data_IF_169426673417
#
_entry.id   IF_169426673417
#
_cell.length_a   1.000
_cell.length_b   1.000
_cell.length_c   1.000
_cell.angle_alpha   90.00
_cell.angle_beta   90.00
_cell.angle_gamma   90.00
#
_symmetry.space_group_name_H-M   'P 1'
#
loop_
_entity.id
_entity.type
_entity.pdbx_description
1 polymer ?
#
# COMPACT_ATOMS: atom_id res chain seq x y z
N UNK A 1 -10.38 12.09 -19.49
CA UNK A 1 -9.71 11.24 -18.79
C UNK A 1 -10.57 10.41 -17.95
N UNK A 2 -11.18 10.92 -16.80
CA UNK A 2 -11.55 9.95 -16.38
C UNK A 2 -12.89 9.48 -16.95
N UNK A 3 -13.71 10.14 -17.51
CA UNK A 3 -15.04 10.32 -18.39
C UNK A 3 -14.71 9.35 -19.43
N UNK A 4 -13.63 9.45 -20.15
CA UNK A 4 -13.06 8.77 -21.19
C UNK A 4 -12.91 7.15 -20.81
N UNK A 5 -12.09 6.69 -19.49
CA UNK A 5 -12.31 5.46 -19.12
C UNK A 5 -13.19 5.30 -18.57
N UNK A 6 -14.55 5.80 -18.54
CA UNK A 6 -15.44 5.05 -18.20
C UNK A 6 -16.42 4.44 -19.23
N UNK A 7 -16.12 4.79 -20.23
CA UNK A 7 -16.59 4.59 -21.75
C UNK A 7 -16.02 3.32 -22.17
N UNK A 8 -14.47 2.56 -21.70
CA UNK A 8 -14.18 1.56 -21.90
C UNK A 8 -14.88 0.15 -21.63
N UNK A 9 -14.62 -0.56 -23.00
CA UNK A 9 -15.49 -1.96 -22.77
C UNK A 9 -14.24 -3.13 -21.57
N UNK A 10 -15.41 -4.11 -21.37
CA UNK A 10 -14.41 -5.25 -20.60
C UNK A 10 -13.37 -5.76 -21.49
N UNK A 11 -13.23 -5.45 -22.49
CA UNK A 11 -11.79 -6.00 -23.54
C UNK A 11 -11.05 -4.96 -23.72
N UNK A 12 -11.00 -3.75 -23.49
CA UNK A 12 -10.26 -2.41 -23.29
C UNK A 12 -10.05 -3.07 -22.11
N UNK A 13 -10.66 -3.04 -20.79
CA UNK A 13 -9.74 -2.83 -19.28
C UNK A 13 -9.27 -3.80 -18.75
N UNK A 14 -9.36 -5.48 -19.81
CA UNK A 14 -8.55 -6.28 -19.63
C UNK A 14 -6.90 -5.89 -20.32
N UNK A 15 -7.11 -5.19 -21.51
CA UNK A 15 -6.08 -4.90 -22.02
C UNK A 15 -4.89 -4.01 -21.28
N UNK A 16 -5.89 -2.63 -20.80
CA UNK A 16 -5.49 -2.00 -19.87
C UNK A 16 -4.86 -2.65 -18.58
N UNK A 17 -5.32 -3.72 -17.68
CA UNK A 17 -4.94 -4.16 -16.74
C UNK A 17 -3.26 -4.44 -16.63
N UNK A 18 -3.38 -5.22 -17.98
CA UNK A 18 -2.08 -5.83 -18.42
C UNK A 18 -0.92 -5.21 -18.78
N UNK A 19 -1.34 -3.52 -19.14
CA UNK A 19 -0.35 -3.17 -19.81
C UNK A 19 0.46 -1.83 -19.35
N UNK A 20 -1.15 -0.89 -18.47
CA UNK A 20 -0.61 0.28 -18.02
C UNK A 20 0.67 0.21 -17.07
N UNK A 21 0.71 1.54 -17.14
CA UNK A 21 2.07 1.53 -16.47
C UNK A 21 2.46 2.95 -15.48
N UNK A 22 1.07 3.97 -15.40
CA UNK A 22 1.38 4.59 -14.57
C UNK A 22 0.17 4.53 -13.32
N UNK A 23 0.27 4.68 -12.47
CA UNK A 23 -0.58 4.87 -11.33
C UNK A 23 -1.94 5.15 -11.24
N UNK A 24 -2.21 6.41 -12.30
CA UNK A 24 -3.30 7.09 -12.49
C UNK A 24 -4.00 6.25 -13.80
N UNK A 25 -3.39 5.77 -14.43
CA UNK A 25 -4.14 4.75 -15.40
C UNK A 25 -4.67 3.51 -14.43
N UNK A 26 -4.37 2.93 -13.68
CA UNK A 26 -4.62 1.65 -13.05
C UNK A 26 -5.59 1.47 -12.74
N UNK A 27 -5.80 3.28 -11.93
CA UNK A 27 -6.52 4.03 -10.87
C UNK A 27 -7.59 4.24 -11.72
N UNK A 28 -7.90 4.62 -12.59
CA UNK A 28 -9.25 4.92 -13.39
C UNK A 28 -9.26 3.43 -13.99
N UNK A 29 -8.21 2.35 -14.76
CA UNK A 29 -9.05 1.21 -15.13
C UNK A 29 -9.91 0.66 -13.60
N UNK A 30 -9.72 0.69 -12.43
CA UNK A 30 -10.03 0.38 -11.15
C UNK A 30 -11.41 1.23 -11.17
N UNK A 31 -11.99 2.26 -11.18
CA UNK A 31 -13.21 3.01 -11.02
C UNK A 31 -13.84 2.75 -12.39
N UNK A 32 -13.36 2.86 -13.66
CA UNK A 32 -14.15 2.61 -15.21
C UNK A 32 -14.79 0.49 -14.37
N UNK A 33 -13.79 -0.31 -14.15
CA UNK A 33 -13.98 -1.64 -13.61
C UNK A 33 -15.38 -1.66 -12.64
N UNK A 34 -15.38 -1.12 -11.55
CA UNK A 34 -16.56 -1.09 -10.56
C UNK A 34 -17.58 -0.54 -10.96
N UNK A 35 -17.40 1.12 -11.82
CA UNK A 35 -18.75 1.46 -11.74
C UNK A 35 -19.84 0.76 -12.79
N UNK A 36 -18.61 -0.21 -13.73
CA UNK A 36 -19.94 -0.47 -14.71
C UNK A 36 -20.04 -2.04 -15.55
N UNK A 37 -19.29 -2.59 -14.73
CA UNK A 37 -18.61 -4.38 -15.03
C UNK A 37 -18.99 -5.02 -13.94
N UNK A 38 -19.52 -5.05 -12.68
CA UNK A 38 -19.48 -5.60 -11.80
C UNK A 38 -20.21 -7.09 -11.22
N UNK A 39 -21.48 -7.03 -12.85
CA UNK A 39 -22.69 -7.89 -12.87
C UNK A 39 -21.86 -8.91 -14.33
N UNK A 40 -20.64 -8.71 -14.90
CA UNK A 40 -19.98 -8.90 -16.08
C UNK A 40 -19.24 -10.03 -15.50
N UNK A 41 -19.96 -11.60 -15.23
CA UNK A 41 -19.32 -12.77 -15.19
C UNK A 41 -17.94 -13.36 -16.05
N UNK A 42 -18.33 -12.50 -17.74
CA UNK A 42 -17.38 -13.13 -18.68
C UNK A 42 -16.11 -11.99 -18.06
N UNK A 43 -16.28 -10.70 -17.86
CA UNK A 43 -14.98 -10.17 -17.27
C UNK A 43 -14.42 -10.17 -16.42
N UNK A 44 -15.29 -11.23 -15.26
CA UNK A 44 -15.09 -11.16 -13.95
C UNK A 44 -14.03 -12.69 -13.99
N UNK A 45 -14.40 -13.59 -14.82
CA UNK A 45 -13.76 -14.86 -15.66
C UNK A 45 -12.15 -14.81 -16.31
N UNK A 46 -12.42 -13.69 -16.73
CA UNK A 46 -11.37 -13.50 -17.72
C UNK A 46 -10.11 -12.41 -16.43
N UNK A 47 -10.08 -11.54 -15.97
CA UNK A 47 -9.94 -10.64 -14.57
C UNK A 47 -8.85 -12.63 -13.95
N UNK A 48 -10.02 -13.22 -13.69
CA UNK A 48 -9.22 -14.39 -12.66
C UNK A 48 -8.62 -14.82 -13.13
N UNK A 49 -8.32 -15.44 -14.40
CA UNK A 49 -7.38 -15.88 -15.09
C UNK A 49 -5.79 -14.94 -15.26
N UNK A 50 -6.03 -13.41 -15.37
CA UNK A 50 -4.90 -12.97 -15.04
C UNK A 50 -4.36 -13.02 -13.56
N UNK A 51 -5.18 -13.39 -12.61
CA UNK A 51 -4.34 -13.29 -11.66
C UNK A 51 -2.95 -14.03 -11.26
N UNK A 52 -3.08 -15.19 -11.94
CA UNK A 52 -1.66 -16.06 -12.24
C UNK A 52 -0.53 -15.51 -13.00
N UNK A 53 -0.98 -14.21 -13.57
CA UNK A 53 -0.05 -13.34 -14.86
C UNK A 53 1.11 -12.81 -13.95
N UNK A 54 2.28 -13.06 -14.25
CA UNK A 54 3.37 -12.42 -12.86
C UNK A 54 3.96 -11.47 -13.10
N UNK A 55 3.43 -10.70 -14.83
CA UNK A 55 4.64 -9.57 -15.48
C UNK A 55 4.37 -8.34 -14.39
N UNK A 56 5.38 -7.91 -14.00
CA UNK A 56 5.66 -6.45 -13.61
C UNK A 56 5.99 -5.55 -14.89
N UNK A 57 4.91 -4.44 -14.73
CA UNK A 57 4.27 -3.28 -15.63
C UNK A 57 5.06 -2.11 -15.33
N UNK A 58 5.52 -1.91 -13.95
CA UNK A 58 6.59 -0.90 -12.79
C UNK A 58 5.85 0.32 -12.92
N UNK A 59 4.89 0.93 -11.66
CA UNK A 59 4.22 2.10 -12.11
C UNK A 59 4.99 3.22 -11.33
N UNK A 60 4.52 4.42 -12.46
CA UNK A 60 4.90 5.65 -12.50
C UNK A 60 3.94 6.74 -11.54
N UNK A 61 4.41 7.52 -11.12
CA UNK A 61 3.89 8.55 -10.12
C UNK A 61 2.93 7.95 -9.13
N UNK A 62 3.85 6.98 -8.48
CA UNK A 62 2.89 6.27 -6.98
C UNK A 62 2.58 7.37 -6.31
N UNK A 63 2.97 8.60 -6.50
CA UNK A 63 2.62 9.91 -5.43
C UNK A 63 1.15 8.95 -4.82
N UNK A 64 0.47 9.21 -3.59
CA UNK A 64 -0.52 8.62 -2.83
C UNK A 64 -0.95 7.58 -3.37
N UNK A 65 0.19 6.14 -3.34
CA UNK A 65 -0.09 4.84 -3.93
C UNK A 65 0.73 4.32 -2.75
N UNK A 66 0.22 3.78 -1.80
CA UNK A 66 1.06 2.90 -0.63
C UNK A 66 0.56 1.42 -0.41
N UNK A 67 1.96 0.70 -1.02
CA UNK A 67 1.67 -0.87 -1.26
C UNK A 67 3.30 -1.02 -0.25
N UNK A 68 3.09 -1.30 0.87
CA UNK A 68 3.83 -1.29 2.35
C UNK A 68 5.35 -2.11 1.54
N UNK A 69 5.38 -3.29 1.14
CA UNK A 69 6.40 -3.90 0.67
C UNK A 69 7.19 -3.22 -0.67
N UNK A 70 6.42 -2.42 -1.04
CA UNK A 70 7.08 -1.34 -2.51
C UNK A 70 7.77 -0.56 -1.88
N UNK A 71 7.29 0.18 -0.44
CA UNK A 71 7.91 0.86 0.22
C UNK A 71 9.44 0.36 0.54
N UNK A 72 9.64 -0.68 1.51
CA UNK A 72 10.70 -1.43 1.64
C UNK A 72 11.43 -1.77 0.50
N UNK A 73 11.00 -1.92 -0.68
CA UNK A 73 12.06 -2.14 -1.68
C UNK A 73 12.46 -0.97 -1.92
N UNK A 74 11.84 0.21 -2.02
CA UNK A 74 12.14 1.51 -2.44
C UNK A 74 11.73 1.76 -4.20
N UNK A 75 10.60 0.87 -4.60
CA UNK A 75 10.22 1.01 -5.57
C UNK A 75 8.51 2.54 -5.26
N UNK A 76 8.70 2.84 -4.35
CA UNK A 76 7.84 3.78 -3.79
C UNK A 76 8.09 4.35 -2.65
N UNK A 77 8.26 6.22 -3.08
CA UNK A 77 8.72 7.00 -2.12
C UNK A 77 7.46 7.14 -0.97
N UNK A 78 7.40 6.90 0.30
CA UNK A 78 6.20 6.79 0.85
C UNK A 78 6.14 8.57 1.37
N UNK A 79 5.26 9.23 1.33
CA UNK A 79 4.53 10.30 1.28
C UNK A 79 4.17 11.08 2.25
N UNK A 80 3.47 10.22 2.86
CA UNK A 80 2.80 10.34 4.28
C UNK A 80 1.34 10.05 4.52
N UNK A 81 1.06 10.10 3.14
CA UNK A 81 -0.47 9.90 2.71
C UNK A 81 -0.65 9.13 1.46
N UNK A 82 -1.74 8.28 0.92
CA UNK A 82 -2.17 7.95 0.09
C UNK A 82 -3.66 7.11 0.73
N UNK A 83 -3.84 6.17 -0.72
CA UNK A 83 -3.93 4.85 -0.45
C UNK A 83 -3.64 3.61 -0.44
N UNK A 84 -3.81 2.76 0.63
CA UNK A 84 -3.35 1.48 0.66
C UNK A 84 -3.59 0.95 0.16
N UNK A 85 -3.31 0.17 -0.34
CA UNK A 85 -3.15 -1.37 -1.05
C UNK A 85 -2.37 -2.75 -1.06
N UNK A 86 -3.39 -3.58 -0.90
CA UNK A 86 -2.38 -4.94 -0.17
C UNK A 86 -1.91 -5.65 -1.32
N UNK A 87 -2.37 -5.49 -2.73
CA UNK A 87 -1.87 -6.22 -3.92
C UNK A 87 -0.97 -5.30 -4.36
N UNK A 88 -0.11 -6.29 -4.54
CA UNK A 88 1.11 -5.53 -5.62
C UNK A 88 0.30 -5.27 -6.93
N UNK A 89 -0.02 -3.49 -7.07
CA UNK A 89 -0.36 -3.15 -8.50
C UNK A 89 0.66 -2.90 -9.31
N UNK A 90 1.98 -3.03 -9.12
CA UNK A 90 3.19 -3.40 -10.08
C UNK A 90 3.01 -4.75 -11.13
N UNK A 91 2.28 -5.47 -10.37
CA UNK A 91 2.07 -7.24 -11.28
C UNK A 91 0.73 -6.78 -11.66
N UNK A 92 0.32 -7.88 -13.09
CA UNK A 92 -0.96 -8.17 -13.65
C UNK A 92 -1.85 -8.63 -12.66
N UNK A 93 -1.53 -9.77 -12.12
CA UNK A 93 -1.80 -10.14 -10.68
C UNK A 93 -2.54 -9.79 -10.15
N UNK A 94 -1.79 -8.75 -9.74
CA UNK A 94 -2.02 -8.04 -8.33
C UNK A 94 -3.20 -7.13 -8.63
N UNK A 95 -3.14 -6.18 -9.59
CA UNK A 95 -4.18 -5.42 -10.08
C UNK A 95 -5.67 -6.25 -10.35
N UNK A 96 -5.42 -7.32 -11.43
CA UNK A 96 -6.43 -8.08 -11.47
C UNK A 96 -7.20 -8.88 -10.28
N UNK A 97 -6.64 -8.96 -9.25
CA UNK A 97 -7.16 -9.38 -7.61
C UNK A 97 -7.66 -8.16 -7.16
N UNK A 98 -6.74 -7.32 -6.96
CA UNK A 98 -7.38 -5.70 -6.64
C UNK A 98 -8.72 -5.70 -7.63
N UNK A 99 -8.87 -5.55 -8.54
CA UNK A 99 -10.22 -5.67 -9.34
C UNK A 99 -11.42 -6.58 -9.02
N UNK A 100 -11.03 -7.96 -9.00
CA UNK A 100 -12.25 -8.85 -8.50
C UNK A 100 -12.36 -8.55 -6.98
N UNK A 101 -11.58 -8.15 -6.04
CA UNK A 101 -11.96 -7.60 -4.51
C UNK A 101 -13.28 -6.74 -4.82
N UNK A 102 -12.80 -5.26 -5.77
CA UNK A 102 -13.73 -4.35 -5.35
C UNK A 102 -14.65 -5.11 -6.02
N UNK A 103 -15.17 -5.63 -6.99
CA UNK A 103 -16.36 -5.55 -7.98
C UNK A 103 -17.01 -6.63 -7.21
N UNK A 104 -16.74 -7.62 -6.19
CA UNK A 104 -17.34 -8.57 -5.85
C UNK A 104 -17.82 -8.13 -3.97
N UNK A 105 -16.77 -7.35 -3.74
CA UNK A 105 -16.57 -7.41 -2.14
C UNK A 105 -16.53 -8.71 -1.63
N UNK A 106 -15.40 -9.68 -2.41
CA UNK A 106 -15.05 -10.58 -1.80
C UNK A 106 -13.65 -10.65 -1.27
N UNK A 107 -12.86 -11.40 -0.80
CA UNK A 107 -11.53 -11.50 -0.62
C UNK A 107 -11.27 -12.66 -0.42
N UNK A 108 -10.45 -13.51 -1.69
CA UNK A 108 -9.33 -15.04 -1.26
C UNK A 108 -7.87 -15.09 -1.02
N UNK A 109 -7.65 -14.04 -0.33
CA UNK A 109 -5.87 -13.66 -0.44
C UNK A 109 -5.40 -12.51 -0.98
N UNK A 110 -4.44 -12.29 -1.17
CA UNK A 110 -3.68 -11.12 -2.00
C UNK A 110 -2.63 -11.66 -3.47
N UNK A 111 -2.34 -11.08 -3.86
CA UNK A 111 -1.39 -10.82 -4.54
C UNK A 111 -0.11 -10.09 -4.18
N UNK A 112 0.71 -10.33 -3.82
CA UNK A 112 1.98 -9.74 -3.14
C UNK A 112 2.95 -9.97 -4.24
N UNK A 113 4.18 -9.10 -4.07
CA UNK A 113 6.05 -9.21 -4.35
C UNK A 113 6.56 -10.62 -4.38
N UNK A 114 6.40 -11.49 -2.90
CA UNK A 114 6.69 -12.59 -2.45
C UNK A 114 5.17 -13.56 -3.53
N UNK A 115 4.62 -13.32 -3.63
CA UNK A 115 3.35 -14.53 -4.33
C UNK A 115 4.12 -15.44 -5.23
N UNK A 116 3.99 -16.87 -4.75
CA UNK A 116 4.65 -18.01 -5.80
C UNK A 116 3.18 -17.96 -6.57
N UNK A 117 4.20 -18.98 -7.74
CA UNK A 117 2.55 -19.29 -8.77
C UNK A 117 2.14 -20.44 -8.13
N UNK A 118 2.30 -20.99 -7.16
CA UNK A 118 1.16 -21.80 -6.90
C UNK A 118 0.08 -21.23 -5.79
N UNK A 119 0.38 -19.85 -4.76
CA UNK A 119 -0.12 -18.98 -4.24
C UNK A 119 -1.07 -18.55 -4.95
N UNK A 120 -0.91 -17.96 -6.52
CA UNK A 120 -1.67 -17.38 -7.06
C UNK A 120 -2.49 -18.41 -8.17
N UNK A 121 -2.29 -19.39 -8.28
CA UNK A 121 -3.05 -20.40 -8.65
C UNK A 121 -4.38 -20.73 -7.68
N UNK A 122 -3.94 -20.92 -6.41
CA UNK A 122 -5.04 -20.97 -5.82
C UNK A 122 -5.97 -20.11 -5.55
N UNK A 123 -5.52 -18.40 -5.60
CA UNK A 123 -6.21 -17.85 -5.59
C UNK A 123 -6.92 -17.59 -6.67
N UNK A 124 -6.44 -17.69 -7.85
CA UNK A 124 -7.04 -17.92 -9.28
C UNK A 124 -8.12 -18.63 -9.44
N UNK A 125 -8.15 -20.24 -8.71
CA UNK A 125 -9.06 -20.99 -8.61
C UNK A 125 -10.23 -20.88 -7.36
N UNK A 126 -9.69 -20.22 -6.44
CA UNK A 126 -11.40 -19.75 -5.88
C UNK A 126 -11.65 -18.51 -6.38
N UNK A 127 -11.55 -17.70 -7.43
CA UNK A 127 -12.21 -17.41 -7.68
C UNK A 127 -12.97 -17.61 -9.09
N UNK A 128 -12.34 -18.34 -9.70
CA UNK A 128 -13.35 -19.34 -10.68
C UNK A 128 -14.11 -20.27 -10.02
N UNK A 129 -14.15 -20.72 -8.89
CA UNK A 129 -15.07 -21.58 -7.87
C UNK A 129 -15.87 -20.85 -7.80
N UNK A 130 -15.94 -19.46 -7.11
CA UNK A 130 -16.88 -18.62 -6.52
C UNK A 130 -17.53 -18.34 -7.69
N UNK A 131 -17.35 -17.35 -9.05
CA UNK A 131 -17.43 -17.29 -10.08
C UNK A 131 -18.58 -18.51 -10.51
N UNK A 132 -18.63 -19.28 -10.32
CA UNK A 132 -18.92 -20.66 -10.94
C UNK A 132 -20.28 -21.50 -9.93
N UNK A 133 -20.59 -20.78 -8.53
CA UNK A 133 -21.51 -20.71 -7.47
C UNK A 133 -21.12 -22.13 -6.47
N UNK A 134 -20.14 -22.12 -6.65
CA UNK A 134 -19.12 -23.53 -5.65
C UNK A 134 -19.18 -22.13 -4.14
N UNK A 135 -19.20 -22.66 -3.10
CA UNK A 135 -19.03 -21.70 -1.87
C UNK A 135 -17.18 -22.24 -1.82
N UNK A 136 -16.82 -20.87 -1.58
CA UNK A 136 -15.36 -20.75 -1.18
C UNK A 136 -15.57 -19.89 0.27
N UNK A 137 -14.24 -20.18 0.97
CA UNK A 137 -14.17 -19.83 2.12
C UNK A 137 -13.25 -18.88 1.81
N UNK A 138 -13.50 -17.08 2.47
CA UNK A 138 -12.97 -16.09 2.02
C UNK A 138 -11.87 -16.23 3.30
N UNK A 139 -10.39 -15.59 2.87
CA UNK A 139 -9.81 -15.03 3.16
C UNK A 139 -9.98 -13.95 4.52
N UNK A 140 -9.84 -14.21 5.29
CA UNK A 140 -10.02 -13.31 7.21
C UNK A 140 -8.74 -12.98 7.20
N UNK A 141 -8.28 -11.29 7.38
CA UNK A 141 -6.96 -10.32 7.64
C UNK A 141 -7.37 -11.00 8.82
N UNK A 142 -5.95 -10.87 9.73
CA UNK A 142 -5.79 -10.92 11.20
C UNK A 142 -6.11 -9.14 11.99
N UNK A 143 -6.63 -8.90 12.85
CA UNK A 143 -6.28 -7.70 13.32
C UNK A 143 -6.15 -7.59 14.21
N UNK A 144 -5.37 -6.26 13.95
CA UNK A 144 -4.73 -5.76 15.08
C UNK A 144 -5.99 -5.29 16.09
N UNK A 145 -6.09 -6.06 17.15
CA UNK A 145 -7.55 -5.82 18.34
C UNK A 145 -6.80 -3.81 19.14
N UNK A 146 -7.55 -3.11 19.20
CA UNK A 146 -7.15 -1.52 19.81
C UNK A 146 -6.22 -0.74 18.94
N UNK A 147 -6.13 -1.32 17.87
CA UNK A 147 -5.44 -0.38 16.73
C UNK A 147 -5.84 0.46 16.79
N UNK A 148 -4.97 1.59 17.38
CA UNK A 148 -5.28 3.29 16.60
C UNK A 148 -5.72 3.64 15.26
N UNK A 149 -4.58 2.57 13.92
CA UNK A 149 -4.94 2.99 12.75
C UNK A 149 -4.71 1.15 12.45
N UNK A 150 -5.79 0.47 11.82
CA UNK A 150 -5.41 -0.59 12.17
C UNK A 150 -4.83 -0.94 10.71
N UNK A 151 -4.89 0.10 9.78
CA UNK A 151 -3.95 -0.13 8.53
C UNK A 151 -2.50 -0.11 8.11
N UNK A 152 -2.25 0.67 9.10
CA UNK A 152 -0.53 0.55 9.53
C UNK A 152 0.05 -0.63 10.51
N UNK A 153 -0.81 -0.93 11.09
CA UNK A 153 -0.47 -1.69 12.38
C UNK A 153 0.31 -3.60 12.46
N UNK A 154 0.32 -3.79 10.93
CA UNK A 154 1.02 -4.84 10.65
C UNK A 154 2.42 -4.65 10.36
N UNK A 155 3.55 -5.52 10.68
CA UNK A 155 5.18 -5.62 10.57
C UNK A 155 5.67 -4.63 9.61
N UNK A 156 4.74 -5.07 8.50
CA UNK A 156 5.40 -4.84 7.25
C UNK A 156 5.31 -2.84 7.36
N UNK A 157 4.03 -2.40 6.84
CA UNK A 157 3.62 -1.12 7.60
C UNK A 157 5.05 -0.90 8.48
N UNK A 158 5.10 -1.48 9.54
CA UNK A 158 6.34 -0.66 10.69
C UNK A 158 7.66 -0.70 10.06
N UNK A 159 7.71 -1.42 9.09
CA UNK A 159 9.16 -1.65 8.52
C UNK A 159 9.13 -0.64 7.23
N UNK A 160 7.92 -0.46 6.58
CA UNK A 160 8.32 0.70 5.59
C UNK A 160 8.04 2.01 6.29
N UNK A 161 7.57 2.34 7.30
CA UNK A 161 8.22 3.55 7.83
C UNK A 161 9.07 3.85 8.10
N UNK A 162 10.11 2.98 8.47
CA UNK A 162 11.37 2.77 9.41
C UNK A 162 12.50 3.70 8.19
N UNK A 163 11.83 2.52 6.92
CA UNK A 163 12.67 2.52 5.86
C UNK A 163 12.43 3.98 5.24
N UNK A 164 11.38 4.08 5.22
CA UNK A 164 11.11 5.52 4.74
C UNK A 164 11.68 6.44 5.49
N UNK A 165 11.89 7.10 7.30
CA UNK A 165 12.75 7.87 7.56
C UNK A 165 13.78 7.98 7.26
N UNK A 166 14.68 7.06 6.21
CA UNK A 166 15.90 6.95 5.99
C UNK A 166 16.55 8.16 4.95
N UNK A 167 17.69 8.70 4.55
CA UNK A 167 17.62 9.52 3.81
C UNK A 167 17.63 9.29 2.01
N UNK A 168 16.75 10.32 1.74
CA UNK A 168 16.20 9.79 0.38
C UNK A 168 16.04 10.91 -0.76
N UNK A 169 17.06 10.88 -1.50
CA UNK A 169 17.45 12.30 -2.52
C UNK A 169 16.15 12.34 -3.08
N UNK A 170 15.12 11.73 -3.52
CA UNK A 170 13.67 11.78 -3.98
C UNK A 170 12.84 12.36 -3.12
N UNK A 171 13.22 12.20 -1.70
CA UNK A 171 12.12 12.81 -0.94
C UNK A 171 12.76 14.31 -0.85
N UNK A 172 14.17 14.26 -0.50
CA UNK A 172 14.48 15.72 -0.41
C UNK A 172 14.25 16.31 -1.39
N UNK A 173 14.06 16.42 -2.94
CA UNK A 173 13.77 17.41 -3.69
C UNK A 173 12.30 17.06 -3.38
N UNK A 174 11.61 16.46 -3.22
CA UNK A 174 9.94 16.43 -2.92
C UNK A 174 10.02 17.97 -2.22
N UNK A 175 10.82 18.19 -0.77
CA UNK A 175 10.47 18.61 0.01
C UNK A 175 10.78 20.20 0.12
N UNK A 176 12.22 20.22 -1.12
CA UNK A 176 12.60 21.00 -1.12
C UNK A 176 11.90 21.89 -2.46
N UNK A 177 11.12 21.38 -3.19
CA UNK A 177 10.26 21.86 -4.21
C UNK A 177 9.07 21.97 -3.97
N UNK A 178 8.57 21.54 -2.80
CA UNK A 178 6.97 21.93 -2.00
C UNK A 178 7.31 22.98 -0.86
N UNK A 179 8.77 23.39 -0.21
CA UNK A 179 8.98 24.61 0.06
C UNK A 179 9.33 26.24 -0.62
N UNK A 180 9.46 25.86 -1.63
CA UNK A 180 10.06 26.71 -2.46
C UNK A 180 8.50 26.70 -3.23
N UNK A 181 7.62 26.39 -3.52
CA UNK A 181 6.84 26.65 -4.43
C UNK A 181 5.64 26.82 -3.37
N UNK A 182 5.44 26.61 -2.25
CA UNK A 182 4.23 26.59 -1.44
C UNK A 182 4.64 27.92 -0.44
N UNK A 183 5.91 27.89 -0.13
CA UNK A 183 6.11 28.94 1.11
C UNK A 183 7.43 29.90 0.71
N UNK A 184 7.85 29.42 -0.25
CA UNK A 184 8.85 30.52 -0.91
C UNK A 184 10.13 30.37 -0.51
N UNK A 185 10.98 29.20 0.22
CA UNK A 185 11.67 28.79 1.40
C UNK A 185 13.08 27.73 0.72
N UNK A 186 13.95 27.90 0.55
CA UNK A 186 15.04 27.22 0.16
C UNK A 186 15.26 25.92 1.22
N UNK A 187 14.96 26.56 2.52
CA UNK A 187 15.35 25.17 3.36
C UNK A 187 14.01 24.92 4.60
N UNK A 188 13.68 24.01 5.46
CA UNK A 188 12.80 24.29 5.97
C UNK A 188 13.33 24.52 7.30
N UNK A 189 12.47 25.73 8.14
CA UNK A 189 12.73 26.46 9.40
C UNK A 189 12.92 25.44 10.86
N UNK A 190 13.49 26.13 10.86
CA UNK A 190 14.01 24.75 12.66
C UNK A 190 12.89 25.01 13.64
N UNK A 191 11.92 26.54 13.62
CA UNK A 191 10.96 26.38 14.37
C UNK A 191 10.09 25.29 14.83
N UNK A 192 10.01 24.68 15.41
CA UNK A 192 8.62 23.57 15.67
C UNK A 192 7.14 24.04 15.71
N UNK A 193 6.43 23.31 14.87
CA UNK A 193 5.12 23.55 14.62
C UNK A 193 5.30 24.61 13.43
N UNK A 194 6.04 25.06 12.71
CA UNK A 194 6.09 25.62 11.30
C UNK A 194 5.07 24.73 10.25
N UNK A 195 4.19 25.01 9.81
CA UNK A 195 3.42 25.16 8.58
C UNK A 195 4.10 24.62 7.47
N UNK A 196 5.56 24.95 7.26
CA UNK A 196 6.22 24.34 6.22
C UNK A 196 6.53 22.83 6.64
N UNK A 197 6.43 21.95 7.67
CA UNK A 197 6.35 21.18 7.84
C UNK A 197 5.32 19.63 7.29
N UNK A 198 4.70 20.63 6.37
CA UNK A 198 3.82 19.72 5.86
C UNK A 198 4.10 19.32 4.74
N UNK A 199 5.41 20.05 4.19
CA UNK A 199 6.21 19.76 2.92
C UNK A 199 7.15 18.47 3.33
N UNK A 200 7.47 18.20 4.48
CA UNK A 200 8.40 16.74 4.79
C UNK A 200 7.19 15.78 4.92
N UNK A 201 7.81 14.83 4.26
CA UNK A 201 6.99 13.48 4.94
C UNK A 201 7.08 12.64 5.85
N UNK A 202 8.29 12.79 6.65
CA UNK A 202 8.58 12.22 7.87
C UNK A 202 8.02 12.72 8.94
N UNK A 203 7.38 13.82 9.11
CA UNK A 203 6.41 14.45 10.23
C UNK A 203 5.14 13.84 10.23
N UNK A 204 4.88 12.95 9.51
CA UNK A 204 4.13 11.65 9.79
C UNK A 204 4.52 10.64 9.90
N UNK A 205 5.25 10.26 9.64
CA UNK A 205 6.32 8.84 9.51
C UNK A 205 6.35 8.68 11.21
N UNK A 206 6.82 9.39 11.79
CA UNK A 206 7.29 9.32 13.20
C UNK A 206 6.35 9.19 14.12
N UNK A 207 5.29 10.10 13.92
CA UNK A 207 3.98 10.03 14.40
C UNK A 207 3.72 8.95 14.73
N UNK A 208 3.21 8.27 13.33
CA UNK A 208 2.96 6.51 13.10
C UNK A 208 3.80 5.94 13.61
N UNK A 209 4.65 5.80 13.73
CA UNK A 209 6.10 4.83 14.30
C UNK A 209 5.50 5.60 16.21
N UNK A 210 5.61 6.45 16.64
CA UNK A 210 5.00 6.67 18.09
C UNK A 210 3.33 6.35 18.54
N UNK A 211 2.70 6.37 17.41
CA UNK A 211 1.42 5.08 17.79
C UNK A 211 2.01 3.89 17.78
N UNK A 212 2.56 3.78 16.16
CA UNK A 212 2.86 2.01 16.41
C UNK A 212 3.24 1.44 18.39
N UNK A 213 4.27 2.27 18.80
CA UNK A 213 4.78 1.79 19.79
C UNK A 213 4.70 2.51 21.41
N UNK A 214 3.64 3.18 21.17
CA UNK A 214 2.47 4.11 22.34
C UNK A 214 3.72 5.25 23.46
N UNK A 215 4.44 5.93 22.19
CA UNK A 215 5.12 7.01 22.84
C UNK A 215 3.61 8.14 22.26
N UNK A 216 3.50 8.79 23.70
CA UNK A 216 2.38 9.81 23.54
C UNK A 216 3.04 11.45 22.75
N UNK A 217 4.29 11.74 22.92
CA UNK A 217 5.15 12.32 22.11
C UNK A 217 6.04 12.34 21.30
N UNK A 218 6.15 13.02 19.90
CA UNK A 218 7.41 12.73 19.10
C UNK A 218 8.93 12.88 20.11
N UNK A 219 9.43 11.85 20.38
CA UNK A 219 10.81 11.95 20.84
C UNK A 219 12.31 12.58 19.95
N UNK A 220 12.60 13.70 20.08
CA UNK A 220 13.75 14.28 19.45
C UNK A 220 14.80 13.36 19.85
N UNK A 221 15.20 12.20 19.86
CA UNK A 221 16.40 11.06 20.46
C UNK A 221 15.96 9.93 19.42
N UNK A 222 14.47 9.39 18.73
CA UNK A 222 14.16 8.44 18.04
C UNK A 222 14.41 9.38 16.49
N UNK A 223 15.42 9.58 15.99
CA UNK A 223 15.49 9.83 15.01
C UNK A 223 15.49 8.74 14.02
N UNK A 224 15.90 8.74 12.45
CA UNK A 224 16.09 7.47 11.69
C UNK A 224 17.02 6.65 12.09
N UNK A 225 18.44 6.78 12.70
CA UNK A 225 19.45 5.60 13.05
C UNK A 225 18.89 5.34 13.95
N UNK A 226 18.22 5.80 15.15
CA UNK A 226 17.71 5.22 16.51
C UNK A 226 16.97 3.92 15.74
N UNK A 227 15.68 4.59 14.75
CA UNK A 227 14.52 3.32 14.53
C UNK A 227 15.07 2.26 13.87
N UNK A 228 16.03 2.53 13.01
CA UNK A 228 16.93 1.43 12.46
C UNK A 228 17.55 0.75 13.24
N UNK A 229 18.38 0.92 14.19
CA UNK A 229 18.80 0.21 14.86
C UNK A 229 17.97 -0.47 15.76
N UNK A 230 16.86 0.36 16.53
CA UNK A 230 15.63 -0.57 17.15
C UNK A 230 14.91 -1.46 16.66
N UNK A 231 15.01 -1.53 14.79
CA UNK A 231 14.01 -2.40 14.14
C UNK A 231 15.15 -3.54 14.47
N UNK A 232 16.27 -3.21 13.95
CA UNK A 232 17.48 -4.26 13.30
C UNK A 232 17.88 -4.85 14.87
N UNK A 233 17.93 -5.08 15.84
CA UNK A 233 17.73 -5.28 17.45
C UNK A 233 16.41 -6.16 18.06
N UNK A 234 15.26 -5.35 17.49
CA UNK A 234 14.22 -6.47 17.94
C UNK A 234 12.83 -6.56 17.14
N UNK A 235 12.97 -6.33 15.64
CA UNK A 235 11.92 -6.62 14.82
C UNK A 235 11.36 -7.90 15.51
N UNK A 236 12.25 -9.46 15.28
CA UNK A 236 11.93 -10.34 15.65
C UNK A 236 11.04 -11.06 16.50
N UNK A 237 11.10 -10.31 17.88
CA UNK A 237 10.44 -10.18 19.21
C UNK A 237 9.64 -8.93 19.33
N UNK A 238 9.05 -8.45 18.10
CA UNK A 238 8.02 -7.74 17.81
C UNK A 238 6.37 -8.24 18.25
N UNK A 239 5.71 -8.08 19.46
CA UNK A 239 4.53 -8.60 19.97
C UNK A 239 3.49 -7.33 19.94
N UNK A 240 2.27 -7.78 19.24
CA UNK A 240 1.11 -6.89 19.45
C UNK A 240 0.34 -7.38 20.85
N UNK A 241 0.39 -5.83 21.43
CA UNK A 241 0.00 -6.10 22.97
C UNK A 241 -1.73 -5.42 21.97
N UNK A 242 -2.34 -6.67 22.25
CA UNK A 242 -4.04 -5.98 22.04
C UNK A 242 -4.93 -5.15 23.24
N UNK A 243 -4.53 -5.03 24.47
CA UNK A 243 -4.98 -4.44 25.03
C UNK A 243 -4.43 -3.00 25.06
N UNK A 244 -3.18 -2.54 24.94
CA UNK A 244 -2.69 -1.28 24.80
C UNK A 244 -2.64 -0.69 23.55
N UNK A 245 -3.07 -1.22 22.37
CA UNK A 245 -3.14 -1.13 20.67
C UNK A 245 -1.56 -0.74 20.08
N UNK A 246 -0.34 -1.08 20.56
CA UNK A 246 0.74 -1.14 20.04
C UNK A 246 1.70 -2.35 20.37
N UNK A 247 2.72 -1.99 19.74
CA UNK A 247 4.14 -3.09 19.74
C UNK A 247 4.67 -2.99 21.04
N UNK A 248 5.13 -3.85 21.45
CA UNK A 248 5.79 -4.02 22.85
C UNK A 248 7.24 -5.35 22.06
N UNK A 249 8.26 -5.03 22.78
CA UNK A 249 9.80 -6.47 22.93
C UNK A 249 9.29 -7.22 23.71
N UNK A 250 9.38 -8.04 22.91
CA UNK A 250 9.00 -9.62 24.17
C UNK A 250 10.14 -9.79 25.08
N UNK A 251 9.78 -9.27 26.27
CA UNK A 251 11.11 -10.14 27.21
C UNK A 251 11.65 -11.42 27.38
N UNK A 252 12.52 -11.57 27.32
CA UNK A 252 12.76 -13.03 27.68
C UNK A 252 12.85 -13.38 28.60
#
# INVERSE_FOLDING_TARGET
>A
MYDEAQKLTSAQLLIKNANDTSWSDVFLTLNASVNNYSKDIGYLKALAAQVINTKETKLQGTSRLIIWNRVVSGDIVFEGKGLIIDNDLYKVGGRANQLLQSLTNKNFGFVTVNSTEKQLKIISNKWLDYLSGKPVEEYRIDKNENAKIPEISNLEAVEALIVSLQPNSTKENITKNCLKRVYNLEEMPSEKGSQANYCNPDTYTSAYLGILFGDEKVSNIKDAIWWKNFWLANHSNLVWNAEKGFYEVKKL
#
